data_IF_528365385842
#
_entry.id   IF_528365385842
#
_cell.length_a   1.000
_cell.length_b   1.000
_cell.length_c   1.000
_cell.angle_alpha   90.00
_cell.angle_beta   90.00
_cell.angle_gamma   90.00
#
_symmetry.space_group_name_H-M   'P 1'
#
loop_
_entity.id
_entity.type
_entity.pdbx_description
1 polymer ?
#
# COMPACT_ATOMS: atom_id res chain seq x y z
N UNK A 1 31.02 13.28 -4.15
CA UNK A 1 29.86 12.74 -2.87
C UNK A 1 29.19 12.06 -2.50
N UNK A 2 29.22 10.66 -3.06
CA UNK A 2 28.07 10.10 -2.83
C UNK A 2 28.42 8.62 -1.61
N UNK A 3 29.89 8.71 -1.02
CA UNK A 3 30.58 7.74 -0.15
C UNK A 3 30.46 7.62 1.32
N UNK A 4 29.46 8.67 1.60
CA UNK A 4 29.28 8.97 3.53
C UNK A 4 27.76 8.21 3.84
N UNK A 5 27.25 7.61 2.99
CA UNK A 5 26.06 7.24 3.88
C UNK A 5 25.96 5.32 3.94
N UNK A 6 27.24 4.95 3.70
CA UNK A 6 27.22 3.28 3.70
C UNK A 6 26.70 2.79 5.01
N UNK A 7 27.76 4.10 6.17
CA UNK A 7 27.85 3.80 7.41
C UNK A 7 26.57 3.56 8.28
N UNK A 8 25.77 4.47 8.37
CA UNK A 8 24.98 5.37 8.95
C UNK A 8 23.73 3.89 9.28
N UNK A 9 23.25 3.57 8.00
CA UNK A 9 22.12 2.35 8.69
C UNK A 9 22.32 1.39 9.14
N UNK A 10 23.52 0.68 8.81
CA UNK A 10 23.90 -0.06 9.38
C UNK A 10 24.48 -0.22 11.11
N UNK A 11 24.86 0.90 11.24
CA UNK A 11 25.25 1.58 12.91
C UNK A 11 23.86 1.48 13.55
N UNK A 12 22.94 1.85 12.78
CA UNK A 12 21.42 2.21 13.83
C UNK A 12 21.13 0.86 13.65
N UNK A 13 20.92 0.11 12.79
CA UNK A 13 20.32 -1.36 13.02
C UNK A 13 21.17 -2.48 14.36
N UNK A 14 22.88 -2.03 14.28
CA UNK A 14 23.11 -2.82 15.49
C UNK A 14 22.77 -2.16 16.52
N UNK A 15 22.61 -0.60 17.14
CA UNK A 15 22.35 -0.05 17.64
C UNK A 15 21.08 -0.51 18.38
N UNK A 16 19.43 -0.12 17.55
CA UNK A 16 18.59 -0.94 18.04
C UNK A 16 18.45 -2.28 18.15
N UNK A 17 18.94 -3.31 17.64
CA UNK A 17 18.82 -4.65 17.81
C UNK A 17 19.82 -4.88 19.73
N UNK A 18 20.24 -3.93 19.51
CA UNK A 18 20.88 -4.46 21.19
C UNK A 18 19.94 -3.31 22.61
N UNK A 19 19.17 -2.48 21.55
CA UNK A 19 18.02 -1.81 22.50
C UNK A 19 16.62 -2.94 23.29
N UNK A 20 16.79 -3.31 21.72
CA UNK A 20 14.49 -4.20 21.96
C UNK A 20 15.08 -5.32 22.52
N UNK A 21 16.11 -6.25 22.39
CA UNK A 21 16.58 -7.10 23.10
C UNK A 21 16.55 -7.21 25.05
N UNK A 22 16.51 -6.07 25.34
CA UNK A 22 16.23 -5.79 26.97
C UNK A 22 15.19 -5.50 27.53
N UNK A 23 14.34 -5.13 26.36
CA UNK A 23 13.02 -4.27 27.47
C UNK A 23 11.44 -4.62 27.22
N UNK A 24 11.38 -5.60 26.41
CA UNK A 24 9.65 -5.89 25.87
C UNK A 24 9.45 -7.22 26.55
N UNK A 25 9.45 -6.92 27.84
CA UNK A 25 7.71 -6.96 28.22
C UNK A 25 6.79 -6.37 27.78
N UNK A 26 6.03 -6.83 26.38
CA UNK A 26 5.35 -6.02 26.03
C UNK A 26 4.09 -6.29 26.12
N UNK A 27 3.11 -5.73 26.79
CA UNK A 27 2.01 -5.97 27.11
C UNK A 27 1.24 -6.24 25.80
N UNK A 28 0.80 -7.97 25.88
CA UNK A 28 0.14 -8.47 24.81
C UNK A 28 -1.63 -7.74 25.33
N UNK A 29 -2.05 -6.75 24.76
CA UNK A 29 -3.11 -6.58 24.29
C UNK A 29 -3.18 -7.92 23.23
N UNK A 30 -4.31 -8.71 23.86
CA UNK A 30 -4.76 -10.05 22.96
C UNK A 30 -5.50 -9.38 21.78
N UNK A 31 -4.47 -10.16 20.75
CA UNK A 31 -4.72 -9.88 19.16
C UNK A 31 -6.27 -10.55 19.32
N UNK A 32 -7.30 -10.22 18.52
CA UNK A 32 -8.54 -10.93 18.52
C UNK A 32 -8.07 -12.05 17.33
N UNK A 33 -6.92 -12.27 17.27
CA UNK A 33 -7.02 -14.09 16.62
C UNK A 33 -6.99 -14.52 17.45
N UNK A 34 -7.87 -15.56 17.35
CA UNK A 34 -8.23 -17.06 18.50
C UNK A 34 -6.67 -17.79 18.04
N UNK A 35 -6.09 -18.17 19.27
CA UNK A 35 -4.83 -19.10 19.69
C UNK A 35 -5.43 -20.88 19.31
N UNK A 36 -6.32 -21.05 18.13
CA UNK A 36 -6.63 -21.93 17.32
C UNK A 36 -6.37 -21.74 15.94
N UNK A 37 -5.63 -21.75 15.22
CA UNK A 37 -5.23 -22.36 14.15
C UNK A 37 -5.12 -21.63 13.10
N UNK A 38 -4.24 -21.25 12.17
CA UNK A 38 -3.68 -20.84 11.17
C UNK A 38 -5.02 -20.16 10.56
N UNK A 39 -5.27 -19.01 10.41
CA UNK A 39 -5.87 -18.49 8.96
C UNK A 39 -5.54 -18.47 7.65
N UNK A 40 -5.65 -18.76 6.62
CA UNK A 40 -5.67 -18.39 5.24
C UNK A 40 -5.43 -17.22 5.20
N UNK A 41 -6.09 -16.03 5.45
CA UNK A 41 -6.02 -14.91 4.94
C UNK A 41 -6.55 -13.86 6.11
N UNK A 42 -6.40 -12.40 6.46
CA UNK A 42 -6.68 -11.54 7.24
C UNK A 42 -6.32 -10.30 6.16
N UNK A 43 -7.93 -9.30 6.94
CA UNK A 43 -7.88 -7.80 6.30
C UNK A 43 -7.55 -6.54 7.89
N UNK A 44 -6.68 -6.14 7.29
CA UNK A 44 -6.26 -5.20 8.05
C UNK A 44 -7.34 -3.79 7.99
N UNK A 45 -8.07 -3.25 9.12
CA UNK A 45 -8.94 -1.95 8.88
C UNK A 45 -9.07 -1.25 10.18
N UNK A 46 -9.69 -0.08 10.27
CA UNK A 46 -9.83 1.02 11.04
C UNK A 46 -10.94 2.02 10.67
N UNK A 47 -11.66 2.34 11.53
CA UNK A 47 -12.50 3.48 11.31
C UNK A 47 -12.10 4.92 11.34
N UNK A 48 -10.75 5.07 11.56
CA UNK A 48 -10.36 6.22 11.05
C UNK A 48 -10.52 6.70 9.85
N UNK A 49 -10.60 5.96 8.67
CA UNK A 49 -10.48 5.81 7.33
C UNK A 49 -11.66 6.20 7.07
N UNK A 50 -12.80 6.49 7.97
CA UNK A 50 -14.26 7.09 7.81
C UNK A 50 -14.32 8.04 7.75
N UNK A 51 -13.50 9.31 8.83
CA UNK A 51 -13.92 10.51 9.09
C UNK A 51 -13.17 11.39 8.57
N UNK A 52 -11.35 10.47 8.62
CA UNK A 52 -10.35 11.34 8.40
C UNK A 52 -9.95 11.71 6.78
N UNK A 53 -9.84 13.10 6.66
CA UNK A 53 -9.65 13.75 4.89
C UNK A 53 -8.64 14.79 4.62
N UNK A 54 -8.04 14.42 3.80
CA UNK A 54 -6.72 15.80 2.89
C UNK A 54 -7.20 17.05 3.37
N UNK A 55 -8.67 17.24 3.31
CA UNK A 55 -8.66 18.87 2.94
C UNK A 55 -9.66 18.40 1.52
N UNK A 56 -10.15 19.94 1.42
CA UNK A 56 -11.32 20.50 0.45
C UNK A 56 -9.74 20.74 -1.19
N UNK A 57 -10.09 19.48 -1.87
CA UNK A 57 -9.60 20.08 -3.42
C UNK A 57 -8.52 18.80 -3.33
N UNK A 58 -7.92 17.98 -2.60
CA UNK A 58 -6.92 17.30 -2.59
C UNK A 58 -7.06 16.09 -3.49
N UNK A 59 -6.87 15.56 -3.99
CA UNK A 59 -7.30 14.22 -4.93
C UNK A 59 -7.47 12.82 -3.62
N UNK A 60 -6.97 12.75 -2.76
CA UNK A 60 -7.10 11.96 -1.68
C UNK A 60 -8.82 12.71 -1.23
N UNK A 61 -9.12 13.60 -0.98
CA UNK A 61 -10.20 13.78 -0.43
C UNK A 61 -11.22 13.17 -0.90
N UNK A 62 -11.04 11.71 -0.92
CA UNK A 62 -12.39 10.71 -1.09
C UNK A 62 -12.40 9.53 -0.18
N UNK A 63 -13.89 8.97 -0.40
CA UNK A 63 -13.87 7.61 0.20
C UNK A 63 -12.99 6.82 -0.26
N UNK A 64 -12.19 6.10 0.52
CA UNK A 64 -11.25 4.59 -0.19
C UNK A 64 -11.25 3.47 0.54
N UNK A 65 -10.90 3.26 1.98
CA UNK A 65 -10.63 2.36 2.59
C UNK A 65 -11.96 1.99 2.87
N UNK A 66 -12.84 2.46 3.62
CA UNK A 66 -13.92 2.08 4.28
C UNK A 66 -15.13 2.02 3.75
N UNK A 67 -14.96 2.40 2.23
CA UNK A 67 -16.02 1.81 1.17
C UNK A 67 -15.61 0.32 0.52
N UNK A 68 -14.39 0.23 0.54
CA UNK A 68 -13.90 -1.20 0.68
C UNK A 68 -14.24 -2.75 1.93
N UNK A 69 -14.28 -1.72 2.97
CA UNK A 69 -14.80 -2.64 4.08
C UNK A 69 -16.35 -2.87 4.26
N UNK A 70 -17.18 -2.01 3.56
CA UNK A 70 -18.74 -1.81 3.79
C UNK A 70 -19.34 -2.34 2.63
N UNK A 71 -18.76 -2.44 1.09
CA UNK A 71 -18.89 -3.23 -0.16
C UNK A 71 -18.40 -4.91 0.52
N UNK A 72 -17.04 -5.43 0.68
CA UNK A 72 -16.89 -6.67 1.51
C UNK A 72 -17.89 -7.02 2.29
N UNK A 73 -18.35 -6.51 3.29
CA UNK A 73 -19.29 -6.75 3.93
C UNK A 73 -20.26 -7.59 3.69
N UNK A 74 -21.26 -6.02 2.20
CA UNK A 74 -22.74 -6.52 1.99
C UNK A 74 -22.56 -7.61 1.15
N UNK A 75 -21.24 -7.67 0.49
CA UNK A 75 -21.52 -9.47 -0.26
C UNK A 75 -21.27 -10.34 0.16
N UNK A 76 -20.87 -10.07 1.81
CA UNK A 76 -20.70 -11.33 3.38
C UNK A 76 -19.17 -11.95 2.26
N UNK A 77 -18.32 -11.19 1.98
CA UNK A 77 -16.87 -12.06 1.87
C UNK A 77 -16.03 -11.33 3.05
N UNK A 78 -16.55 -10.39 4.26
CA UNK A 78 -15.73 -10.13 4.85
C UNK A 78 -16.53 -10.17 6.64
N UNK A 79 -16.23 -12.00 6.73
CA UNK A 79 -16.88 -11.61 8.16
C UNK A 79 -15.80 -11.42 9.23
N UNK A 80 -16.61 -11.40 10.68
CA UNK A 80 -15.71 -10.39 10.99
C UNK A 80 -14.53 -11.29 12.46
N UNK A 81 -14.54 -12.41 11.64
CA UNK A 81 -13.74 -13.38 12.19
C UNK A 81 -12.17 -13.25 10.96
N UNK A 82 -12.00 -12.94 9.94
CA UNK A 82 -11.33 -12.14 9.27
C UNK A 82 -10.81 -10.69 9.07
N UNK A 83 -11.48 -9.86 10.31
CA UNK A 83 -11.59 -7.93 10.29
C UNK A 83 -10.47 -8.05 11.63
N UNK A 84 -9.15 -7.34 11.03
CA UNK A 84 -8.73 -7.12 12.42
C UNK A 84 -8.41 -5.61 12.55
N UNK A 85 -9.32 -4.89 13.53
CA UNK A 85 -9.42 -3.46 13.87
C UNK A 85 -7.37 -3.02 13.90
N UNK A 86 -7.21 -2.25 13.55
CA UNK A 86 -5.98 -1.36 13.63
C UNK A 86 -5.99 0.12 14.30
N UNK A 87 -5.19 0.00 15.65
CA UNK A 87 -4.75 1.19 15.39
C UNK A 87 -3.32 2.22 15.63
N UNK A 88 -3.36 3.55 15.72
CA UNK A 88 -2.01 3.80 14.73
C UNK A 88 -0.93 3.49 15.91
N UNK A 89 0.17 3.20 14.63
CA UNK A 89 1.72 2.93 14.92
C UNK A 89 1.98 3.57 16.29
N UNK A 90 3.00 3.27 17.26
CA UNK A 90 4.28 4.28 18.27
C UNK A 90 5.31 5.38 17.52
N UNK A 91 5.30 5.99 17.78
CA UNK A 91 6.82 6.99 17.25
C UNK A 91 8.20 5.72 17.33
N UNK A 92 8.13 4.82 18.18
CA UNK A 92 9.45 3.69 18.06
C UNK A 92 9.15 3.05 16.82
N UNK A 93 8.00 2.53 16.96
CA UNK A 93 7.65 1.75 15.59
C UNK A 93 7.67 2.47 14.11
N UNK A 94 7.46 3.89 13.93
CA UNK A 94 7.53 4.24 13.11
C UNK A 94 9.01 5.21 12.69
N UNK A 95 9.88 4.55 13.53
CA UNK A 95 11.17 4.62 13.93
C UNK A 95 12.01 4.24 13.52
N UNK A 96 11.36 2.91 12.82
CA UNK A 96 12.11 1.56 12.19
C UNK A 96 12.59 2.04 10.51
N UNK A 97 11.85 3.26 9.93
CA UNK A 97 12.38 3.71 8.89
C UNK A 97 12.66 5.06 9.05
N UNK A 98 11.51 5.75 9.73
CA UNK A 98 11.33 8.06 9.91
C UNK A 98 12.10 7.89 10.81
N UNK A 99 12.88 9.20 10.69
CA UNK A 99 13.76 9.63 11.02
C UNK A 99 12.42 10.10 12.93
N UNK A 100 12.98 9.80 13.93
CA UNK A 100 12.86 10.53 15.55
C UNK A 100 11.87 12.19 14.94
N UNK A 101 12.84 13.16 14.78
CA UNK A 101 12.66 14.28 14.13
C UNK A 101 11.24 14.43 13.52
N UNK A 102 11.29 13.94 12.67
CA UNK A 102 10.24 13.97 11.21
C UNK A 102 9.20 13.55 11.92
N UNK A 103 9.10 12.26 12.77
CA UNK A 103 7.93 11.95 13.65
C UNK A 103 7.23 12.58 14.18
N UNK A 104 8.20 13.53 15.31
CA UNK A 104 7.79 14.21 15.93
C UNK A 104 7.25 15.64 15.37
N UNK A 105 7.63 16.14 14.52
CA UNK A 105 7.20 17.42 12.86
C UNK A 105 5.49 16.83 13.02
N UNK A 106 5.26 15.17 12.51
CA UNK A 106 3.72 15.30 11.90
C UNK A 106 3.08 15.39 13.63
N UNK A 107 3.39 14.59 14.65
CA UNK A 107 2.69 14.82 15.54
C UNK A 107 2.13 16.22 16.11
N UNK A 108 3.59 17.55 15.96
CA UNK A 108 3.25 18.55 16.27
C UNK A 108 1.87 19.27 15.08
N UNK A 109 2.48 19.00 13.88
CA UNK A 109 1.64 18.88 12.66
C UNK A 109 -0.31 18.90 13.21
N UNK A 110 0.02 17.71 13.56
CA UNK A 110 -1.65 17.13 14.31
C UNK A 110 -2.08 17.68 14.90
N UNK A 111 -1.26 18.35 16.09
CA UNK A 111 -1.62 18.68 17.46
C UNK A 111 -2.02 20.41 17.17
N UNK A 112 -1.52 20.90 16.36
CA UNK A 112 -1.26 22.60 16.52
C UNK A 112 -1.79 22.84 15.35
N UNK A 113 -2.14 22.15 13.91
CA UNK A 113 -2.56 22.18 13.05
C UNK A 113 -1.76 23.10 12.03
N UNK A 114 -0.60 23.33 12.29
CA UNK A 114 0.18 23.86 11.85
C UNK A 114 1.92 23.45 12.23
N UNK A 115 2.78 24.13 11.24
CA UNK A 115 4.37 23.99 11.54
C UNK A 115 4.73 25.64 11.40
N UNK A 116 6.32 25.97 11.72
CA UNK A 116 7.23 26.80 11.33
C UNK A 116 7.43 26.50 9.73
N UNK A 117 7.76 27.85 9.13
CA UNK A 117 8.18 27.64 7.93
C UNK A 117 9.51 26.87 7.79
N UNK A 118 10.48 26.78 8.68
CA UNK A 118 11.44 25.83 8.29
C UNK A 118 11.21 24.29 8.65
N UNK A 119 10.16 24.09 9.47
CA UNK A 119 9.94 22.80 9.57
C UNK A 119 9.18 22.36 8.46
N UNK A 120 8.26 22.88 7.89
CA UNK A 120 7.52 22.62 6.65
C UNK A 120 8.24 22.62 5.46
N UNK A 121 9.76 23.22 5.41
CA UNK A 121 10.65 23.43 4.26
C UNK A 121 11.15 22.24 4.75
N UNK A 122 11.59 21.83 6.13
CA UNK A 122 12.63 20.40 6.13
C UNK A 122 11.75 19.27 5.94
N UNK A 123 10.74 18.70 6.29
CA UNK A 123 9.89 17.77 6.24
C UNK A 123 8.54 17.36 5.20
N UNK A 124 8.66 18.55 4.38
CA UNK A 124 7.85 19.05 3.24
C UNK A 124 6.36 18.65 4.00
N UNK A 125 5.91 19.08 5.20
CA UNK A 125 4.42 18.50 6.06
C UNK A 125 4.04 20.34 5.29
N UNK A 126 2.51 20.44 5.07
CA UNK A 126 1.99 21.65 4.88
C UNK A 126 2.49 21.89 3.01
N UNK A 127 3.59 21.76 2.70
CA UNK A 127 3.73 21.83 0.91
C UNK A 127 3.68 20.41 0.16
N UNK A 128 3.62 21.22 -0.97
CA UNK A 128 3.86 19.92 -2.13
C UNK A 128 2.69 19.20 -2.37
N UNK A 129 1.68 19.56 -1.99
CA UNK A 129 0.58 18.56 -2.08
C UNK A 129 0.44 17.83 -0.69
N UNK A 130 0.95 18.00 0.64
CA UNK A 130 1.17 16.92 1.66
C UNK A 130 0.57 17.78 2.55
N UNK A 131 -1.04 18.22 2.69
CA UNK A 131 -1.40 18.77 3.44
C UNK A 131 -1.33 19.17 5.14
N UNK A 132 -1.63 19.57 5.64
CA UNK A 132 -1.70 18.98 7.45
C UNK A 132 -2.89 19.45 7.52
N UNK A 133 -3.37 18.00 7.94
CA UNK A 133 -5.32 17.59 8.55
C UNK A 133 -5.16 17.38 9.86
N UNK A 134 -6.36 17.19 9.91
CA UNK A 134 -6.95 16.67 11.45
C UNK A 134 -5.89 15.99 12.35
N UNK A 135 -5.95 14.35 10.92
CA UNK A 135 -5.23 13.49 11.68
C UNK A 135 -4.01 13.38 10.78
N UNK A 136 -2.79 14.66 10.44
CA UNK A 136 -1.77 14.14 9.31
C UNK A 136 -0.79 12.86 9.99
N UNK A 137 -0.98 12.63 11.40
CA UNK A 137 -0.26 11.86 12.16
C UNK A 137 -0.86 10.29 12.35
N UNK A 138 -1.99 10.25 13.20
CA UNK A 138 -2.42 9.42 13.35
C UNK A 138 -3.28 8.59 12.32
N UNK A 139 -3.50 9.33 11.21
CA UNK A 139 -3.83 8.24 9.76
C UNK A 139 -3.01 7.42 8.90
N UNK A 140 -2.33 8.26 8.49
CA UNK A 140 -0.73 7.38 7.94
C UNK A 140 -0.39 6.65 9.12
N UNK A 141 -0.08 6.66 10.52
CA UNK A 141 0.37 5.94 11.55
C UNK A 141 -0.48 4.74 11.69
N UNK A 142 -1.45 4.96 11.54
CA UNK A 142 -2.89 3.34 11.13
C UNK A 142 -2.86 2.59 9.77
N UNK A 143 -2.59 3.15 8.94
CA UNK A 143 -1.81 2.74 7.99
C UNK A 143 -0.84 1.79 7.98
N UNK A 144 0.46 2.41 8.68
CA UNK A 144 1.72 1.93 8.62
C UNK A 144 1.63 0.48 9.59
N UNK A 145 1.04 0.89 11.04
CA UNK A 145 0.46 -0.26 11.87
C UNK A 145 -0.25 -1.57 11.54
N UNK A 146 -1.48 -1.65 10.11
CA UNK A 146 -1.62 -2.25 9.81
C UNK A 146 -1.08 -3.41 9.37
N UNK A 147 0.09 -2.30 8.53
CA UNK A 147 1.49 -3.42 7.55
C UNK A 147 2.44 -4.11 8.69
N UNK A 148 3.09 -3.21 9.90
CA UNK A 148 3.89 -3.88 10.37
C UNK A 148 2.99 -5.37 11.38
N UNK A 149 1.38 -5.03 11.85
CA UNK A 149 0.93 -6.06 12.26
C UNK A 149 0.87 -7.06 11.07
N UNK A 150 0.68 -6.64 10.13
CA UNK A 150 0.81 -7.69 8.84
C UNK A 150 2.02 -8.71 8.27
N UNK A 151 2.90 -8.32 8.43
CA UNK A 151 4.52 -8.70 8.26
C UNK A 151 4.55 -9.33 10.09
N UNK A 152 4.21 -9.02 11.00
CA UNK A 152 4.26 -9.85 12.19
C UNK A 152 3.94 -11.34 12.06
N UNK A 153 1.94 -10.83 11.61
CA UNK A 153 1.15 -12.39 11.70
C UNK A 153 1.87 -13.63 10.04
N UNK A 154 2.39 -12.55 9.08
CA UNK A 154 3.40 -13.65 8.23
C UNK A 154 4.27 -14.57 8.59
N UNK A 155 5.46 -13.48 9.01
CA UNK A 155 6.25 -14.29 9.63
C UNK A 155 6.05 -15.31 10.91
N UNK A 156 5.01 -14.82 11.77
CA UNK A 156 4.50 -16.06 12.96
C UNK A 156 3.96 -16.77 12.05
N UNK A 157 3.75 -17.23 10.91
CA UNK A 157 2.87 -18.23 10.46
C UNK A 157 1.71 -18.33 10.77
N UNK A 158 0.85 -17.17 11.50
CA UNK A 158 -0.41 -16.94 11.40
C UNK A 158 -1.61 -17.09 10.60
N UNK A 159 -0.77 -16.26 9.29
CA UNK A 159 -1.98 -16.51 8.28
C UNK A 159 -0.72 -16.33 6.92
N UNK A 160 -1.45 -17.01 5.82
CA UNK A 160 -0.86 -17.05 4.34
C UNK A 160 -1.08 -15.20 3.45
N UNK A 161 -1.69 -14.97 3.85
CA UNK A 161 -2.12 -13.42 3.02
C UNK A 161 -2.96 -12.97 3.76
N UNK A 162 -2.26 -11.48 4.62
CA UNK A 162 -2.76 -10.37 4.67
C UNK A 162 -3.06 -9.14 3.92
N UNK A 163 -4.12 -8.60 4.02
CA UNK A 163 -4.32 -7.27 3.07
C UNK A 163 -4.70 -5.96 3.67
N UNK A 164 -3.97 -4.98 3.84
CA UNK A 164 -3.84 -3.69 4.03
C UNK A 164 -4.65 -2.77 3.30
N UNK A 165 -5.94 -2.24 2.81
CA UNK A 165 -5.83 -1.23 1.62
C UNK A 165 -5.45 0.19 2.08
N UNK A 166 -5.26 0.37 3.51
CA UNK A 166 -5.06 1.74 3.92
C UNK A 166 -3.24 2.12 3.69
N UNK A 167 -2.55 0.79 3.21
CA UNK A 167 -1.34 0.62 3.08
C UNK A 167 -0.85 1.40 1.68
N UNK A 168 0.22 1.14 1.09
CA UNK A 168 0.78 1.39 -0.01
C UNK A 168 1.28 2.50 -0.06
N UNK A 169 1.73 3.37 0.94
CA UNK A 169 2.52 4.64 0.96
C UNK A 169 3.19 4.94 0.45
N UNK A 170 3.88 4.26 -0.73
CA UNK A 170 5.74 4.19 -1.34
C UNK A 170 6.74 5.50 -1.44
N UNK A 171 5.98 6.37 -1.51
CA UNK A 171 6.27 7.60 -1.98
C UNK A 171 7.44 8.52 -0.47
N UNK A 172 6.61 8.02 0.96
CA UNK A 172 7.26 8.51 1.73
C UNK A 172 8.87 8.60 1.85
N UNK A 173 9.75 9.68 2.22
CA UNK A 173 10.81 9.31 2.49
C UNK A 173 10.97 9.29 4.33
N UNK A 174 11.99 9.14 4.40
CA UNK A 174 12.81 8.83 5.75
C UNK A 174 12.42 9.59 6.62
N UNK A 175 12.71 11.28 6.25
CA UNK A 175 13.29 12.06 6.93
C UNK A 175 11.74 13.68 6.41
N UNK A 176 10.74 13.21 5.20
CA UNK A 176 9.75 13.74 4.56
C UNK A 176 9.14 13.55 4.01
N UNK A 177 7.93 13.92 4.38
CA UNK A 177 5.97 13.77 3.43
C UNK A 177 6.77 13.78 1.65
N UNK A 178 6.47 12.80 1.23
CA UNK A 178 6.24 13.16 -0.30
C UNK A 178 5.35 12.35 -1.21
N UNK A 179 4.97 13.03 -2.77
CA UNK A 179 3.56 12.29 -3.12
C UNK A 179 2.45 11.71 -2.22
N UNK A 180 1.99 12.60 -1.32
CA UNK A 180 0.73 12.41 -0.39
C UNK A 180 0.99 11.27 0.46
N UNK A 181 2.22 10.94 0.41
CA UNK A 181 2.85 9.99 1.53
C UNK A 181 3.76 10.62 2.60
N UNK A 182 3.27 10.79 3.57
CA UNK A 182 3.82 11.12 5.32
C UNK A 182 4.34 9.75 5.77
N UNK A 183 4.02 8.34 5.68
CA UNK A 183 4.85 7.44 6.08
C UNK A 183 4.58 6.31 5.50
N UNK A 184 6.38 5.38 5.26
CA UNK A 184 6.23 4.54 4.40
C UNK A 184 6.06 3.10 4.91
N UNK A 185 4.37 3.11 4.48
CA UNK A 185 4.46 1.70 4.81
C UNK A 185 5.01 0.34 4.45
N UNK A 186 4.78 0.39 3.09
CA UNK A 186 5.71 -0.78 2.28
C UNK A 186 6.81 -1.13 3.06
N UNK A 187 8.07 -0.05 3.13
CA UNK A 187 9.15 0.03 3.60
C UNK A 187 9.17 -0.19 5.29
N UNK A 188 8.70 -0.21 6.14
CA UNK A 188 8.18 -0.23 7.16
C UNK A 188 7.59 -1.94 7.44
N UNK A 189 7.00 -2.49 6.68
CA UNK A 189 6.73 -4.17 6.67
C UNK A 189 7.84 -5.00 6.09
N UNK A 190 9.28 -4.30 4.97
CA UNK A 190 9.86 -4.78 4.50
C UNK A 190 10.91 -5.00 5.56
N UNK A 191 11.59 -3.72 6.19
CA UNK A 191 11.88 -3.86 7.44
C UNK A 191 11.72 -4.27 8.77
N UNK A 192 10.32 -4.52 8.62
CA UNK A 192 10.09 -5.53 9.81
C UNK A 192 10.27 -6.82 10.02
N UNK A 193 9.41 -7.53 8.83
CA UNK A 193 10.44 -8.51 8.00
C UNK A 193 11.65 -9.01 8.29
N UNK A 194 12.69 -8.28 7.89
CA UNK A 194 14.07 -8.14 8.00
C UNK A 194 14.79 -8.45 9.51
N UNK A 195 14.27 -7.51 10.30
CA UNK A 195 14.34 -7.28 11.98
C UNK A 195 13.68 -8.93 12.61
N UNK A 196 12.94 -9.14 12.06
CA UNK A 196 12.68 -10.77 12.51
C UNK A 196 13.31 -11.72 11.86
N UNK A 197 14.02 -11.95 11.07
CA UNK A 197 14.96 -12.65 10.56
C UNK A 197 14.17 -13.29 9.21
N UNK A 198 13.81 -12.73 7.78
CA UNK A 198 13.65 -12.98 7.07
C UNK A 198 15.09 -12.83 6.06
N UNK A 199 15.50 -13.25 5.59
CA UNK A 199 16.51 -13.90 4.27
C UNK A 199 16.19 -12.99 3.07
N UNK A 200 14.89 -13.45 2.25
CA UNK A 200 14.52 -12.69 0.79
C UNK A 200 13.17 -12.32 1.07
N UNK A 201 13.11 -11.13 0.79
CA UNK A 201 11.80 -10.33 0.67
C UNK A 201 11.46 -9.80 -0.81
N UNK A 202 10.75 -9.90 -1.44
CA UNK A 202 10.40 -9.64 -2.86
C UNK A 202 9.22 -8.33 -3.08
N UNK A 203 9.63 -7.13 -3.29
CA UNK A 203 8.28 -5.95 -3.60
C UNK A 203 8.11 -6.07 -4.81
N UNK A 204 6.79 -6.37 -4.92
CA UNK A 204 6.34 -6.05 -6.28
C UNK A 204 5.46 -5.23 -6.46
N UNK A 205 5.41 -3.77 -7.20
CA UNK A 205 4.78 -3.09 -7.45
C UNK A 205 4.05 -2.81 -8.72
N UNK A 206 2.42 -2.36 -8.69
CA UNK A 206 1.58 -2.37 -9.86
C UNK A 206 0.67 -1.05 -10.02
N UNK A 207 1.46 -0.29 -8.81
CA UNK A 207 1.17 0.96 -9.00
C UNK A 207 1.26 2.03 -10.22
N UNK A 208 0.72 2.86 -10.55
CA UNK A 208 1.00 3.64 -11.84
C UNK A 208 1.91 4.62 -11.53
N UNK A 209 2.60 4.46 -10.67
CA UNK A 209 3.72 5.31 -10.20
C UNK A 209 5.30 5.01 -9.65
N UNK A 210 6.10 5.30 -9.92
CA UNK A 210 7.52 4.81 -9.23
C UNK A 210 7.32 5.01 -8.08
N UNK A 211 7.96 3.99 -7.46
CA UNK A 211 8.12 3.40 -5.85
C UNK A 211 9.15 4.60 -5.09
N UNK A 212 9.51 5.21 -5.34
CA UNK A 212 11.01 6.11 -5.28
C UNK A 212 11.27 6.18 -3.87
N UNK A 213 10.07 6.24 -2.75
CA UNK A 213 10.59 5.94 -1.34
C UNK A 213 11.19 4.74 -0.82
N UNK A 214 10.93 3.91 -1.51
CA UNK A 214 10.64 2.31 -1.20
C UNK A 214 12.30 1.71 -1.71
N UNK A 215 12.06 2.39 -3.37
CA UNK A 215 13.62 2.10 -3.80
C UNK A 215 14.66 2.62 -3.31
N UNK A 216 14.43 3.90 -3.21
CA UNK A 216 15.74 4.73 -2.76
C UNK A 216 16.46 4.47 -1.56
N UNK A 217 15.36 3.96 -0.30
CA UNK A 217 16.30 3.26 0.46
C UNK A 217 16.49 1.85 0.80
N UNK A 218 15.75 0.77 0.17
CA UNK A 218 15.66 -0.81 0.11
C UNK A 218 16.96 -1.21 -1.13
N UNK A 219 17.02 -0.70 -2.03
CA UNK A 219 17.86 -1.08 -3.10
C UNK A 219 19.09 -0.85 -2.59
N UNK A 220 20.08 -1.77 -2.47
CA UNK A 220 20.86 -1.80 -1.63
C UNK A 220 21.35 -2.85 -0.73
N UNK A 221 20.12 -3.90 -0.47
CA UNK A 221 19.80 -4.70 0.80
C UNK A 221 19.73 -5.81 -0.32
N UNK A 222 21.08 -7.17 -0.31
CA UNK A 222 20.38 -8.00 -0.93
C UNK A 222 19.74 -8.96 -0.93
N UNK A 223 19.07 -8.95 0.74
CA UNK A 223 18.22 -9.41 1.00
C UNK A 223 16.55 -9.62 0.54
N UNK A 224 16.32 -7.59 0.01
CA UNK A 224 15.23 -7.36 -1.12
C UNK A 224 15.66 -7.07 -2.24
N UNK A 225 14.62 -7.49 -3.20
CA UNK A 225 14.56 -7.20 -4.05
C UNK A 225 13.21 -6.23 -4.97
N UNK A 226 12.80 -5.39 -5.88
CA UNK A 226 12.34 -4.63 -6.38
C UNK A 226 11.68 -5.23 -7.62
N UNK A 227 10.70 -4.91 -8.01
CA UNK A 227 10.09 -4.99 -9.19
C UNK A 227 8.57 -4.01 -9.19
N UNK A 228 8.65 -3.35 -10.17
CA UNK A 228 7.72 -1.57 -10.29
C UNK A 228 7.61 -1.95 -11.77
N UNK A 229 6.09 -2.15 -11.72
CA UNK A 229 5.85 -1.64 -13.25
C UNK A 229 4.65 -0.10 -13.05
N UNK A 230 4.98 0.92 -13.81
CA UNK A 230 4.74 2.04 -13.49
C UNK A 230 4.41 3.24 -14.77
N UNK A 231 3.67 3.92 -15.51
CA UNK A 231 3.93 4.95 -16.90
C UNK A 231 4.85 5.72 -16.96
N UNK A 232 5.54 5.36 -17.96
CA UNK A 232 6.48 6.29 -18.72
C UNK A 232 6.74 8.18 -18.17
N UNK A 233 7.66 8.62 -17.79
CA UNK A 233 7.74 9.95 -17.44
C UNK A 233 6.69 10.76 -16.50
N UNK A 234 5.84 9.49 -16.01
CA UNK A 234 4.77 9.84 -14.78
C UNK A 234 5.63 10.39 -13.41
N UNK A 235 5.39 11.86 -12.59
CA UNK A 235 5.94 11.52 -11.50
C UNK A 235 6.13 10.54 -10.60
N UNK A 236 6.94 10.16 -9.83
CA UNK A 236 7.92 10.87 -9.98
C UNK A 236 8.94 11.34 -11.12
N UNK A 237 8.72 11.08 -11.67
CA UNK A 237 9.85 10.88 -12.85
C UNK A 237 11.33 9.59 -12.84
N UNK A 238 11.76 9.33 -11.55
CA UNK A 238 12.68 8.40 -11.23
C UNK A 238 11.72 7.12 -12.31
N UNK A 239 13.01 6.17 -11.65
CA UNK A 239 12.51 4.52 -12.19
C UNK A 239 12.66 4.21 -13.91
N UNK A 240 13.38 5.24 -14.85
CA UNK A 240 13.69 4.77 -15.82
C UNK A 240 13.86 2.83 -16.02
N UNK A 241 13.50 2.75 -17.39
CA UNK A 241 13.86 1.49 -17.58
C UNK A 241 15.43 0.91 -17.51
N UNK A 242 16.09 1.44 -17.08
CA UNK A 242 17.74 1.50 -17.35
C UNK A 242 17.63 1.90 -15.13
N UNK A 243 17.01 1.97 -14.84
CA UNK A 243 17.25 2.67 -13.06
C UNK A 243 17.21 0.88 -12.58
N UNK A 244 18.19 0.29 -11.94
CA UNK A 244 18.16 -0.89 -11.35
C UNK A 244 18.55 -0.98 -10.36
N UNK A 245 18.65 0.32 -9.80
CA UNK A 245 18.77 0.46 -8.07
C UNK A 245 20.21 -0.36 -7.31
N UNK A 246 21.06 0.11 -7.86
CA UNK A 246 22.22 -1.26 -7.52
C UNK A 246 22.21 -2.07 -7.93
N UNK A 247 21.92 -3.03 -8.70
CA UNK A 247 20.96 -3.99 -9.06
C UNK A 247 20.07 -4.59 -8.25
N UNK A 248 19.64 -4.19 -7.56
CA UNK A 248 18.50 -5.01 -6.48
C UNK A 248 17.03 -4.43 -6.80
N UNK A 249 16.94 -3.35 -7.68
CA UNK A 249 15.57 -2.84 -8.60
C UNK A 249 15.46 -3.35 -9.84
N UNK A 250 13.95 -3.39 -10.49
CA UNK A 250 13.95 -3.45 -11.90
C UNK A 250 12.67 -2.93 -12.20
N UNK A 251 12.40 -1.97 -13.31
CA UNK A 251 11.66 -0.80 -13.38
C UNK A 251 11.32 -1.40 -14.79
N UNK A 252 9.75 -1.41 -14.97
CA UNK A 252 9.04 -1.43 -16.28
C UNK A 252 7.96 -0.68 -16.65
N UNK A 253 8.85 0.61 -17.24
CA UNK A 253 7.52 1.50 -17.95
C UNK A 253 6.60 1.09 -18.97
N UNK A 254 5.78 1.78 -18.39
CA UNK A 254 4.91 1.26 -19.48
C UNK A 254 4.12 3.13 -20.64
N UNK A 255 3.84 3.28 -21.40
CA UNK A 255 3.63 3.97 -22.43
C UNK A 255 1.93 4.07 -21.54
N UNK A 256 1.82 5.70 -21.95
CA UNK A 256 0.45 6.09 -21.99
C UNK A 256 -0.36 5.66 -23.02
N UNK A 257 -1.78 5.12 -22.31
CA UNK A 257 -2.76 4.32 -22.76
C UNK A 257 -2.49 2.62 -23.24
N UNK A 258 -1.07 2.43 -22.39
CA UNK A 258 -1.05 0.92 -22.12
C UNK A 258 -2.15 0.05 -21.49
N UNK A 259 -2.80 -1.17 -21.39
CA UNK A 259 -4.16 -1.38 -20.97
C UNK A 259 -3.43 -2.98 -20.69
N UNK A 260 -4.21 -4.14 -20.03
CA UNK A 260 -3.97 -5.31 -19.30
C UNK A 260 -3.00 -6.03 -20.12
N UNK A 261 -3.03 -6.06 -21.78
CA UNK A 261 -2.25 -6.66 -22.73
C UNK A 261 -0.68 -6.42 -21.83
N UNK A 262 -0.33 -5.14 -22.06
CA UNK A 262 1.06 -4.86 -21.32
C UNK A 262 1.61 -5.06 -19.89
N UNK A 263 0.33 -4.66 -19.50
CA UNK A 263 0.59 -5.48 -17.84
C UNK A 263 0.84 -6.63 -17.54
N UNK A 264 -0.16 -7.55 -18.45
CA UNK A 264 -0.01 -8.92 -17.85
C UNK A 264 1.16 -9.46 -18.86
N UNK A 265 1.84 -8.71 -19.82
CA UNK A 265 2.89 -9.88 -20.92
C UNK A 265 4.20 -9.11 -19.33
N UNK A 266 4.11 -7.76 -19.05
CA UNK A 266 5.09 -7.58 -18.16
C UNK A 266 5.29 -8.53 -16.57
N UNK A 267 4.31 -9.03 -15.87
CA UNK A 267 4.24 -9.97 -15.40
C UNK A 267 4.63 -11.00 -15.74
N UNK A 268 3.88 -11.72 -16.82
CA UNK A 268 4.87 -13.20 -17.26
C UNK A 268 6.23 -13.36 -17.63
N UNK A 269 6.13 -12.34 -18.88
CA UNK A 269 7.93 -12.65 -19.34
C UNK A 269 9.25 -11.98 -18.71
N UNK A 270 8.90 -11.30 -17.44
CA UNK A 270 9.44 -10.52 -17.01
C UNK A 270 9.70 -10.88 -15.09
N UNK A 271 8.83 -10.15 -14.77
CA UNK A 271 8.28 -10.19 -13.28
C UNK A 271 8.45 -11.37 -12.41
N UNK A 272 7.45 -12.13 -12.43
CA UNK A 272 7.35 -13.47 -12.18
C UNK A 272 8.23 -14.61 -12.60
N UNK A 273 8.80 -14.72 -12.99
CA UNK A 273 9.97 -15.56 -13.91
C UNK A 273 11.44 -15.00 -13.00
N UNK A 274 11.64 -13.87 -12.83
CA UNK A 274 12.48 -13.13 -12.00
C UNK A 274 12.21 -13.43 -10.24
N UNK A 275 11.33 -13.12 -9.49
CA UNK A 275 10.54 -13.24 -8.18
C UNK A 275 11.13 -14.68 -8.12
N UNK A 276 10.35 -15.53 -9.01
CA UNK A 276 10.08 -17.20 -9.30
C UNK A 276 11.92 -17.17 -8.27
N UNK A 277 12.81 -16.72 -9.59
CA UNK A 277 13.90 -17.34 -9.38
C UNK A 277 15.28 -16.78 -8.14
N UNK A 278 14.77 -14.95 -8.33
CA UNK A 278 14.92 -14.64 -6.22
C UNK A 278 14.65 -15.46 -4.81
N UNK A 279 13.75 -16.51 -4.98
CA UNK A 279 12.78 -17.10 -4.20
C UNK A 279 12.47 -16.35 -3.06
N UNK A 280 11.71 -15.80 -3.12
CA UNK A 280 11.33 -14.68 -1.73
C UNK A 280 10.72 -15.98 -0.48
N UNK A 281 11.39 -15.27 0.56
CA UNK A 281 10.48 -16.30 1.86
C UNK A 281 9.35 -15.74 1.66
N UNK A 282 8.86 -13.71 1.74
CA UNK A 282 7.92 -13.12 1.79
C UNK A 282 7.17 -12.55 0.32
N UNK A 283 6.56 -12.04 0.12
CA UNK A 283 6.11 -10.81 -0.82
C UNK A 283 5.71 -9.91 -0.16
N UNK A 284 5.94 -8.51 -0.37
CA UNK A 284 5.02 -7.35 -0.16
C UNK A 284 4.72 -7.10 -2.01
N UNK A 285 3.54 -7.12 -1.71
CA UNK A 285 2.35 -6.53 -3.26
C UNK A 285 1.94 -5.12 -2.70
N UNK A 286 2.44 -4.66 -3.48
CA UNK A 286 1.87 -2.96 -3.89
C UNK A 286 0.71 -3.04 -5.25
N UNK A 287 -0.04 -3.03 -4.24
CA UNK A 287 -1.90 -3.20 -5.36
C UNK A 287 -2.14 -1.41 -5.43
N UNK A 288 -1.41 -0.93 -5.70
CA UNK A 288 -2.06 0.67 -5.92
C UNK A 288 -2.92 0.59 -7.65
N UNK A 289 -4.32 1.23 -7.72
CA UNK A 289 -5.57 0.78 -8.35
C UNK A 289 -5.67 2.08 -9.66
N UNK A 290 -4.59 3.03 -9.27
CA UNK A 290 -4.50 4.28 -10.21
C UNK A 290 -3.91 3.84 -11.74
N UNK A 291 -3.29 2.91 -11.98
CA UNK A 291 -3.44 2.45 -13.56
C UNK A 291 -4.89 2.17 -14.27
N UNK A 292 -5.88 2.08 -13.60
CA UNK A 292 -7.30 1.77 -13.80
C UNK A 292 -7.53 2.97 -14.72
N UNK A 293 -8.33 2.49 -15.85
CA UNK A 293 -8.70 3.47 -17.25
C UNK A 293 -9.98 4.32 -16.69
N UNK A 294 -10.28 4.48 -15.63
CA UNK A 294 -11.07 5.45 -14.76
C UNK A 294 -10.68 5.98 -13.54
N UNK A 295 -8.82 6.10 -13.52
CA UNK A 295 -8.32 6.53 -12.47
C UNK A 295 -8.03 8.11 -13.55
N UNK A 296 -7.85 9.57 -12.30
CA UNK A 296 -7.35 10.52 -13.06
C UNK A 296 -6.09 11.02 -12.74
N UNK A 297 -5.20 10.08 -12.01
CA UNK A 297 -3.70 10.56 -11.91
C UNK A 297 -3.27 9.97 -12.91
N UNK A 298 -3.25 8.74 -13.87
CA UNK A 298 -2.44 8.17 -14.39
C UNK A 298 -3.21 8.29 -15.94
N UNK A 299 -2.14 7.80 -17.18
CA UNK A 299 -3.02 7.47 -18.36
C UNK A 299 -2.87 6.06 -18.96
N UNK A 300 -2.91 5.31 -18.41
CA UNK A 300 -2.74 3.85 -18.25
C UNK A 300 -3.91 2.90 -18.33
N UNK A 301 -4.55 2.33 -18.80
CA UNK A 301 -5.98 2.06 -19.12
C UNK A 301 -5.80 0.84 -18.97
N UNK A 302 -5.96 0.25 -17.58
CA UNK A 302 -6.19 -1.38 -17.00
C UNK A 302 -7.91 -1.18 -16.45
N UNK A 303 -8.38 -2.76 -16.96
CA UNK A 303 -9.70 -2.94 -16.12
C UNK A 303 -9.66 -2.95 -14.69
N UNK A 304 -10.55 -3.40 -13.98
CA UNK A 304 -10.66 -4.39 -13.34
C UNK A 304 -9.85 -5.64 -13.11
N UNK A 305 -10.35 -6.56 -14.47
CA UNK A 305 -9.59 -7.50 -14.45
C UNK A 305 -8.70 -8.19 -14.87
N UNK A 306 -7.88 -7.25 -15.65
CA UNK A 306 -6.27 -6.99 -15.96
C UNK A 306 -5.65 -6.37 -14.52
N UNK A 307 -6.03 -5.63 -13.98
CA UNK A 307 -5.47 -5.50 -12.40
C UNK A 307 -5.59 -7.08 -11.37
N UNK A 308 -6.70 -7.60 -11.52
CA UNK A 308 -6.83 -8.65 -10.50
C UNK A 308 -6.36 -9.93 -11.14
N UNK A 309 -5.87 -10.13 -12.22
CA UNK A 309 -5.16 -10.86 -13.20
C UNK A 309 -3.61 -10.60 -12.76
N UNK A 310 -3.18 -9.82 -12.58
CA UNK A 310 -1.44 -9.55 -12.21
C UNK A 310 -1.66 -9.74 -10.93
N UNK A 311 -2.39 -9.46 -9.75
CA UNK A 311 -2.30 -9.56 -8.66
C UNK A 311 -2.32 -11.27 -8.50
N UNK A 312 -3.47 -11.83 -8.46
CA UNK A 312 -3.78 -13.07 -8.58
C UNK A 312 -2.73 -14.12 -9.12
N UNK A 313 -1.42 -13.91 -10.15
CA UNK A 313 -0.22 -14.16 -11.06
C UNK A 313 0.39 -14.17 -9.74
N UNK A 314 0.73 -13.31 -9.21
CA UNK A 314 1.96 -12.69 -7.78
C UNK A 314 0.95 -13.99 -6.57
N UNK A 315 -0.01 -13.69 -6.19
CA UNK A 315 -0.74 -14.80 -5.00
C UNK A 315 -0.36 -16.12 -5.42
N UNK A 316 -0.53 -16.63 -6.59
CA UNK A 316 -0.10 -17.59 -7.44
C UNK A 316 1.51 -18.19 -7.34
N UNK A 317 2.30 -17.62 -6.90
CA UNK A 317 3.81 -17.97 -6.72
C UNK A 317 3.36 -18.56 -5.13
N UNK A 318 2.51 -18.87 -4.05
CA UNK A 318 2.35 -19.18 -3.10
C UNK A 318 3.27 -19.27 -2.13
N UNK A 319 3.38 -17.86 -1.88
CA UNK A 319 4.40 -17.28 -0.73
C UNK A 319 3.56 -16.45 0.37
N UNK A 320 4.37 -16.35 1.59
CA UNK A 320 3.37 -16.07 2.69
C UNK A 320 3.54 -14.19 2.00
N UNK A 321 2.42 -13.79 1.73
CA UNK A 321 2.19 -12.33 0.80
C UNK A 321 1.59 -10.69 1.79
N UNK A 322 1.78 -9.80 1.79
CA UNK A 322 1.46 -8.81 2.48
C UNK A 322 0.60 -8.30 1.33
N UNK A 323 -0.70 -8.19 1.19
CA UNK A 323 -1.36 -7.25 -0.03
C UNK A 323 -1.52 -5.84 -0.10
N UNK A 324 -1.20 -4.74 -0.23
CA UNK A 324 -0.84 -3.37 0.44
C UNK A 324 -1.88 -2.73 -0.58
N UNK A 325 -2.44 -1.33 -0.07
CA UNK A 325 -3.49 -0.59 -1.43
C UNK A 325 -2.42 0.48 -1.93
N UNK A 326 -2.07 1.46 -2.12
CA UNK A 326 -1.58 2.10 -3.05
C UNK A 326 -2.56 3.64 -3.42
N UNK A 327 -2.35 4.24 -4.49
CA UNK A 327 -2.90 5.03 -5.20
C UNK A 327 -4.04 4.62 -6.40
N UNK A 328 -5.33 5.61 -6.44
CA UNK A 328 -6.51 5.39 -6.55
C UNK A 328 -7.46 6.65 -6.12
N UNK A 329 -7.92 6.89 -6.57
CA UNK A 329 -7.94 8.64 -6.79
C UNK A 329 -9.67 8.86 -7.52
N UNK A 330 -10.11 7.53 -7.93
CA UNK A 330 -11.84 7.66 -8.50
C UNK A 330 -12.11 6.55 -7.09
N UNK A 331 -13.11 7.20 -6.29
CA UNK A 331 -13.61 6.51 -4.97
C UNK A 331 -14.53 5.14 -6.12
N UNK A 332 -14.87 4.97 -6.75
CA UNK A 332 -16.14 4.28 -7.14
C UNK A 332 -15.00 3.03 -8.02
N UNK A 333 -13.95 3.56 -8.54
CA UNK A 333 -13.41 2.08 -9.29
C UNK A 333 -12.40 1.36 -8.19
N UNK A 334 -11.89 2.38 -7.18
CA UNK A 334 -11.08 2.42 -6.18
C UNK A 334 -11.44 0.94 -4.95
N UNK A 335 -12.59 1.63 -4.83
CA UNK A 335 -13.43 0.28 -3.66
C UNK A 335 -13.93 -0.81 -4.73
N UNK A 336 -14.30 -0.52 -6.25
CA UNK A 336 -14.33 -1.72 -6.71
C UNK A 336 -13.00 -2.94 -6.83
N UNK A 337 -11.95 -2.13 -6.94
CA UNK A 337 -10.80 -3.30 -7.36
C UNK A 337 -10.27 -3.41 -6.41
N UNK A 338 -10.39 -2.80 -5.24
CA UNK A 338 -9.74 -3.44 -4.20
C UNK A 338 -10.52 -4.39 -3.12
N UNK A 339 -11.72 -4.19 -3.29
CA UNK A 339 -13.14 -5.76 -2.88
C UNK A 339 -12.86 -6.67 -3.66
N UNK A 340 -12.83 -6.08 -5.24
CA UNK A 340 -12.58 -7.26 -5.88
C UNK A 340 -11.05 -8.60 -5.46
N UNK A 341 -10.25 -7.68 -5.49
CA UNK A 341 -9.12 -8.00 -4.83
C UNK A 341 -8.81 -8.71 -3.50
N UNK A 342 -9.63 -8.26 -2.58
CA UNK A 342 -10.30 -9.41 -1.47
C UNK A 342 -11.04 -10.28 -1.53
N UNK A 343 -11.78 -10.09 -2.70
CA UNK A 343 -12.54 -11.49 -3.23
C UNK A 343 -11.68 -12.46 -3.28
N UNK A 344 -10.71 -12.30 -4.35
CA UNK A 344 -9.60 -13.35 -4.97
C UNK A 344 -8.97 -13.74 -3.04
N UNK A 345 -8.73 -12.85 -2.38
CA UNK A 345 -7.61 -13.30 -1.55
C UNK A 345 -8.60 -14.15 -0.54
N UNK A 346 -9.88 -14.50 -0.10
CA UNK A 346 -10.80 -15.08 0.29
C UNK A 346 -11.19 -15.84 -0.25
N UNK A 347 -10.95 -15.90 -1.62
CA UNK A 347 -11.56 -17.40 -2.47
C UNK A 347 -13.17 -17.18 -3.16
N UNK A 348 -13.50 -15.89 -3.09
CA UNK A 348 -14.37 -15.67 -3.88
C UNK A 348 -14.14 -14.86 -5.09
N UNK A 349 -15.31 -14.75 -6.28
CA UNK A 349 -15.10 -14.71 -7.70
C UNK A 349 -15.78 -13.44 -8.01
N UNK A 350 -14.56 -12.17 -8.02
CA UNK A 350 -15.01 -10.76 -8.15
C UNK A 350 -15.12 -10.68 -10.20
N UNK A 351 -14.71 -11.67 -10.90
CA UNK A 351 -14.95 -11.71 -12.16
C UNK A 351 -16.09 -11.53 -13.03
N UNK A 352 -17.06 -12.15 -11.84
CA UNK A 352 -18.78 -12.68 -12.58
C UNK A 352 -19.83 -11.51 -11.15
N UNK A 353 -18.95 -11.24 -10.10
CA UNK A 353 -20.34 -10.17 -9.18
C UNK A 353 -20.85 -9.27 -9.77
N UNK A 354 -22.09 -8.87 -9.79
CA UNK A 354 -23.13 -8.33 -9.82
C UNK A 354 -22.94 -7.84 -8.65
N UNK A 355 -23.49 -6.59 -8.17
CA UNK A 355 -23.14 -5.69 -7.22
C UNK A 355 -25.13 -6.09 -6.64
N UNK A 356 -25.51 -5.82 -5.38
CA UNK A 356 -26.59 -6.20 -5.19
C UNK A 356 -27.41 -5.01 -4.99
N UNK A 357 -27.97 -4.92 -4.67
CA UNK A 357 -28.41 -3.12 -4.69
C UNK A 357 -28.15 -2.42 -3.47
N UNK A 358 -27.93 -3.05 -2.43
CA UNK A 358 -27.43 -2.13 -1.22
C UNK A 358 -25.44 -2.15 -1.44
N UNK A 359 -24.85 -2.83 -1.88
CA UNK A 359 -23.80 -2.39 -2.35
C UNK A 359 -24.10 -1.32 -4.24
N UNK A 360 -24.92 -1.01 -4.55
CA UNK A 360 -25.06 -0.20 -5.19
C UNK A 360 -25.44 1.20 -5.27
N UNK A 361 -26.19 1.12 -3.55
CA UNK A 361 -26.77 2.47 -3.10
C UNK A 361 -25.64 3.16 -2.07
N UNK A 362 -24.88 1.94 -1.73
CA UNK A 362 -23.64 2.06 -0.83
C UNK A 362 -22.60 3.20 -2.08
N UNK A 363 -22.62 2.57 -3.45
CA UNK A 363 -21.36 3.40 -4.57
C UNK A 363 -21.73 4.61 -5.07
N UNK A 364 -23.23 4.44 -4.77
CA UNK A 364 -24.09 5.63 -5.18
C UNK A 364 -24.29 6.87 -4.71
N UNK A 365 -23.60 6.91 -3.07
CA UNK A 365 -23.41 7.44 -2.03
C UNK A 365 -22.38 7.81 -1.86
N UNK A 366 -21.03 7.93 -2.77
CA UNK A 366 -20.17 8.39 -2.43
C UNK A 366 -20.21 9.60 -3.29
N UNK A 367 -18.94 10.78 -2.67
CA UNK A 367 -18.96 11.97 -3.03
C UNK A 367 -17.78 11.83 -4.07
N UNK A 368 -17.67 12.79 -4.88
CA UNK A 368 -16.42 13.04 -6.26
C UNK A 368 -16.91 14.20 -6.74
N UNK A 369 -15.49 15.39 -6.18
CA UNK A 369 -15.15 16.37 -6.73
C UNK A 369 -14.63 16.38 -8.12
N UNK A 370 -14.27 15.32 -8.55
CA UNK A 370 -13.95 15.40 -9.84
C UNK A 370 -14.94 15.37 -10.83
N UNK A 371 -14.50 16.27 -12.39
CA UNK A 371 -14.99 16.47 -12.98
C UNK A 371 -15.42 15.42 -13.92
N UNK A 372 -14.78 14.15 -13.71
CA UNK A 372 -15.40 12.90 -14.45
C UNK A 372 -16.97 12.05 -13.46
N UNK A 373 -17.08 12.80 -12.56
CA UNK A 373 -18.09 12.32 -11.67
C UNK A 373 -19.81 13.05 -12.32
N UNK A 374 -19.60 13.80 -13.13
CA UNK A 374 -20.49 14.06 -14.12
C UNK A 374 -21.00 13.47 -15.03
N UNK A 375 -20.61 12.49 -15.10
CA UNK A 375 -20.58 11.10 -16.42
C UNK A 375 -20.23 9.53 -15.89
N UNK A 376 -20.77 9.06 -14.83
CA UNK A 376 -20.76 7.71 -14.02
C UNK A 376 -21.29 6.66 -14.62
N UNK A 377 -19.90 6.19 -15.23
CA UNK A 377 -20.93 5.24 -16.18
C UNK A 377 -21.54 3.69 -15.20
N UNK A 378 -22.82 3.13 -15.73
CA UNK A 378 -23.95 2.17 -14.95
C UNK A 378 -22.91 1.19 -14.11
N UNK A 379 -22.10 0.42 -14.83
CA UNK A 379 -21.17 -0.49 -14.41
C UNK A 379 -20.22 -0.14 -13.21
N UNK A 380 -20.34 1.33 -13.02
CA UNK A 380 -19.61 1.21 -11.00
C UNK A 380 -20.81 0.90 -10.46
N UNK A 381 -22.15 0.74 -10.35
CA UNK A 381 -23.11 0.72 -9.60
C UNK A 381 -23.48 -0.74 -9.78
N UNK A 382 -23.07 -1.47 -10.83
CA UNK A 382 -23.60 -2.36 -11.39
C UNK A 382 -22.95 -3.50 -11.06
N UNK A 383 -21.98 -3.86 -10.91
CA UNK A 383 -20.64 -5.02 -11.19
C UNK A 383 -19.36 -4.36 -10.53
N UNK A 384 -18.90 -5.89 -9.99
CA UNK A 384 -17.57 -5.25 -9.89
C UNK A 384 -16.29 -5.43 -10.91
N UNK A 385 -16.92 -6.13 -12.02
CA UNK A 385 -15.95 -6.64 -13.18
C UNK A 385 -16.31 -5.38 -14.26
N UNK A 386 -14.96 -5.18 -15.21
CA UNK A 386 -14.99 -4.41 -15.84
C UNK A 386 -15.24 -5.06 -17.60
N UNK A 387 -14.62 -6.37 -17.51
CA UNK A 387 -14.59 -6.92 -18.95
C UNK A 387 -15.93 -8.23 -18.71
N UNK A 388 -16.85 -8.47 -19.59
CA UNK A 388 -17.59 -9.48 -19.68
C UNK A 388 -16.24 -10.60 -18.99
N UNK A 389 -16.96 -11.49 -18.62
CA UNK A 389 -16.56 -12.93 -18.31
C UNK A 389 -16.33 -13.63 -19.71
N UNK A 390 -15.40 -13.92 -19.75
CA UNK A 390 -15.04 -14.86 -20.87
C UNK A 390 -15.35 -16.35 -20.94
#
# INVERSE_FOLDING_TARGET
LAYVRRDGLLSHYLTFCIIMTKNEKISTARSGLSDSGCVDYVFFGSDIFRGSVYGKGHPLNIARVWPVIDLCRILNWLPDEYYQPVEPASPEQLNLFHDMSYIRALQMAERDQALQDADMQRYRIGLDNNPIFADVYRRPATAAAASLMAADALFESRVKTAFNPSGGTHHGMPDKANGFCFVNDPALAILRLLLKGAQKVAYVDIDAHHPDGVQAHLSGDERVQLWSIHEENRWPRTGQSGDNGDGFARNFTLERGAGNDRLLRCMDQYILPEVARFAPEYIVLQAGCDGLKDDPQSGLVFSNNGYWQAAEKVLGLNKPTLVLGGGGYNPFSTARAWAGLWGLISGNDPYRCDLPEAASRLLAGLEWSHRWARNKPRRWFERLYDDAPS
#
